data_IF_056266422752
#
_entry.id   IF_056266422752
#
_cell.length_a   1.000
_cell.length_b   1.000
_cell.length_c   1.000
_cell.angle_alpha   90.00
_cell.angle_beta   90.00
_cell.angle_gamma   90.00
#
_symmetry.space_group_name_H-M   'P 1'
#
loop_
_entity.id
_entity.type
_entity.pdbx_description
1 polymer ?
#
# COMPACT_ATOMS: atom_id res chain seq x y z
N UNK A 1 -44.34 28.29 35.89
CA UNK A 1 -44.79 26.93 35.57
C UNK A 1 -43.71 26.57 34.22
N UNK A 2 -42.41 26.48 34.02
CA UNK A 2 -41.79 25.03 34.06
C UNK A 2 -42.20 24.32 32.80
N UNK A 3 -40.92 24.25 32.14
CA UNK A 3 -40.09 23.03 31.47
C UNK A 3 -38.91 23.49 30.98
N UNK A 4 -37.99 23.45 31.86
CA UNK A 4 -36.25 23.16 31.69
C UNK A 4 -36.55 21.83 30.75
N UNK A 5 -36.10 21.76 29.28
CA UNK A 5 -35.62 19.95 28.62
C UNK A 5 -34.34 20.21 28.94
N UNK A 6 -33.75 19.14 29.51
CA UNK A 6 -32.64 19.05 29.85
C UNK A 6 -32.07 18.28 28.41
N UNK A 7 -31.00 19.05 27.40
CA UNK A 7 -30.36 18.29 26.63
C UNK A 7 -29.33 16.73 27.45
N UNK A 8 -29.71 15.80 27.12
CA UNK A 8 -28.27 14.97 27.64
C UNK A 8 -27.38 14.78 26.90
N UNK A 9 -26.07 15.05 26.36
CA UNK A 9 -24.83 14.67 25.63
C UNK A 9 -24.86 13.14 25.05
N UNK A 10 -24.91 12.99 24.27
CA UNK A 10 -25.06 11.17 23.57
C UNK A 10 -23.52 11.07 24.01
N UNK A 11 -23.28 10.11 24.59
CA UNK A 11 -22.07 9.59 25.02
C UNK A 11 -21.83 8.70 24.22
N UNK A 12 -20.80 8.87 23.24
CA UNK A 12 -20.41 8.76 22.20
C UNK A 12 -19.17 7.34 22.71
N UNK A 13 -19.70 5.89 22.22
CA UNK A 13 -18.53 4.94 23.06
C UNK A 13 -17.51 5.20 22.19
N UNK A 14 -16.46 4.94 23.35
CA UNK A 14 -15.05 5.29 22.79
C UNK A 14 -14.43 3.69 22.17
N UNK A 15 -13.78 3.80 20.81
CA UNK A 15 -13.11 2.56 20.54
C UNK A 15 -11.86 1.96 21.31
N UNK A 16 -11.83 1.11 21.62
CA UNK A 16 -11.40 -0.12 22.89
C UNK A 16 -9.87 0.07 22.36
N UNK A 17 -8.95 0.96 22.71
CA UNK A 17 -7.60 0.97 22.09
C UNK A 17 -6.68 -0.53 22.55
N UNK A 18 -6.32 -0.88 21.82
CA UNK A 18 -5.73 -2.39 21.18
C UNK A 18 -4.13 -2.49 20.92
N UNK A 19 -3.40 -0.67 20.82
CA UNK A 19 -2.50 -1.16 21.09
C UNK A 19 -1.49 0.12 22.13
N UNK A 20 -0.47 -0.73 22.47
CA UNK A 20 0.29 0.80 23.65
C UNK A 20 1.08 1.55 22.87
N UNK A 21 1.20 2.83 23.26
CA UNK A 21 1.68 3.52 22.89
C UNK A 21 3.39 3.49 22.91
N UNK A 22 3.75 4.02 21.58
CA UNK A 22 5.18 3.77 21.74
C UNK A 22 5.89 4.21 22.54
N UNK A 23 6.69 3.59 23.48
CA UNK A 23 7.81 3.83 24.68
C UNK A 23 8.69 4.46 23.91
N UNK A 24 8.95 5.79 24.99
CA UNK A 24 10.12 6.79 24.24
C UNK A 24 11.22 6.34 24.24
N UNK A 25 12.05 6.19 22.72
CA UNK A 25 13.24 6.35 22.48
C UNK A 25 14.08 7.14 22.83
N UNK A 26 14.98 6.49 23.83
CA UNK A 26 15.87 6.87 24.09
C UNK A 26 16.93 5.36 24.38
N UNK A 27 17.92 5.22 23.42
CA UNK A 27 19.09 4.91 23.33
C UNK A 27 19.98 4.96 22.01
N UNK A 28 20.42 5.75 21.16
CA UNK A 28 21.53 5.56 20.44
C UNK A 28 21.63 4.13 20.18
N UNK A 29 21.26 3.33 18.83
CA UNK A 29 21.64 1.74 18.82
C UNK A 29 22.61 2.38 17.27
N UNK A 30 23.85 2.22 17.23
CA UNK A 30 24.63 1.21 16.64
C UNK A 30 24.65 -0.06 16.55
N UNK A 31 24.35 -0.08 14.87
CA UNK A 31 24.34 -1.61 14.79
C UNK A 31 23.93 -3.35 14.84
N UNK A 32 22.91 -3.50 14.22
CA UNK A 32 22.94 -4.43 13.14
C UNK A 32 22.13 -4.45 12.18
N UNK A 33 22.70 -4.39 11.09
CA UNK A 33 21.85 -4.98 9.83
C UNK A 33 20.94 -6.20 9.93
N UNK A 34 19.49 -6.23 9.61
CA UNK A 34 18.90 -7.43 9.67
C UNK A 34 19.50 -8.69 9.18
N UNK A 35 19.98 -9.43 9.34
CA UNK A 35 20.66 -10.77 8.47
C UNK A 35 19.91 -12.10 8.07
N UNK A 36 19.02 -11.62 6.87
CA UNK A 36 18.31 -12.76 6.59
C UNK A 36 20.03 -12.73 5.45
N UNK A 37 19.90 -13.98 6.00
CA UNK A 37 21.27 -14.89 5.19
C UNK A 37 20.44 -15.09 3.68
N UNK A 38 21.85 -14.94 2.69
CA UNK A 38 21.82 -15.15 1.43
C UNK A 38 20.70 -16.33 1.11
N UNK A 39 21.30 -17.19 1.63
CA UNK A 39 20.14 -18.56 1.65
C UNK A 39 18.60 -18.44 1.47
N UNK A 40 17.91 -17.35 2.93
CA UNK A 40 16.19 -16.74 3.15
C UNK A 40 15.98 -15.62 1.58
N UNK A 41 17.06 -15.14 1.27
CA UNK A 41 16.48 -14.13 0.15
C UNK A 41 16.33 -15.10 -1.04
N UNK A 42 17.41 -16.18 -1.53
CA UNK A 42 17.12 -17.57 -2.47
C UNK A 42 15.85 -18.04 -2.45
N UNK A 43 15.28 -18.67 -1.59
CA UNK A 43 14.22 -19.42 -0.79
C UNK A 43 12.94 -18.09 -1.47
N UNK A 44 13.27 -17.63 -0.26
CA UNK A 44 11.76 -15.73 -0.48
C UNK A 44 11.39 -15.75 -2.14
N UNK A 45 12.57 -15.94 -2.64
CA UNK A 45 12.36 -15.31 -4.02
C UNK A 45 12.13 -16.81 -5.23
N UNK A 46 12.23 -17.79 -5.07
CA UNK A 46 12.00 -19.35 -5.40
C UNK A 46 10.22 -18.65 -4.77
N UNK A 47 9.70 -18.46 -3.79
CA UNK A 47 8.61 -18.61 -3.45
C UNK A 47 8.31 -17.72 -4.11
N UNK A 48 8.36 -16.21 -4.40
CA UNK A 48 7.86 -15.10 -5.01
C UNK A 48 7.69 -15.56 -6.59
N UNK A 49 8.10 -16.46 -7.13
CA UNK A 49 8.37 -16.88 -8.28
C UNK A 49 7.01 -18.22 -8.35
N UNK A 50 6.88 -18.89 -7.81
CA UNK A 50 6.26 -20.37 -7.87
C UNK A 50 4.55 -19.29 -7.77
N UNK A 51 4.30 -18.96 -6.46
CA UNK A 51 3.50 -18.42 -5.99
C UNK A 51 3.15 -17.26 -6.58
N UNK A 52 3.61 -16.02 -7.58
CA UNK A 52 3.06 -15.14 -8.54
C UNK A 52 2.09 -15.79 -10.07
N UNK A 53 3.07 -16.81 -10.23
CA UNK A 53 3.21 -17.60 -11.41
C UNK A 53 1.76 -18.54 -11.38
N UNK A 54 1.71 -18.93 -9.75
CA UNK A 54 0.33 -19.66 -10.11
C UNK A 54 -0.84 -18.88 -9.67
N UNK A 55 -0.86 -17.75 -9.19
CA UNK A 55 -1.66 -16.38 -8.97
C UNK A 55 -2.39 -16.01 -10.31
N UNK A 56 -1.37 -15.86 -11.70
CA UNK A 56 -1.36 -15.46 -12.69
C UNK A 56 -2.16 -16.33 -13.15
N UNK A 57 -1.69 -17.69 -13.39
CA UNK A 57 -2.73 -19.08 -13.69
C UNK A 57 -4.05 -18.68 -13.50
N UNK A 58 -3.90 -18.77 -12.31
CA UNK A 58 -5.18 -19.28 -12.01
C UNK A 58 -6.16 -17.43 -11.79
N UNK A 59 -5.73 -16.08 -11.86
CA UNK A 59 -6.25 -15.11 -12.37
C UNK A 59 -6.33 -14.55 -13.74
N UNK A 60 -5.90 -15.43 -14.77
CA UNK A 60 -5.97 -15.11 -16.16
C UNK A 60 -7.24 -15.64 -16.56
N UNK A 61 -8.13 -16.47 -16.38
CA UNK A 61 -9.63 -16.44 -16.21
C UNK A 61 -9.95 -15.26 -15.81
N UNK A 62 -10.23 -14.53 -14.90
CA UNK A 62 -10.88 -13.47 -14.31
C UNK A 62 -10.34 -11.88 -15.09
N UNK A 63 -9.03 -11.66 -15.72
CA UNK A 63 -8.07 -11.07 -16.21
C UNK A 63 -8.59 -10.68 -17.59
N UNK A 64 -9.19 -11.67 -18.31
CA UNK A 64 -8.68 -10.97 -19.67
C UNK A 64 -10.35 -10.42 -20.00
N UNK A 65 -11.70 -10.48 -19.71
CA UNK A 65 -12.63 -9.85 -19.35
C UNK A 65 -13.04 -8.79 -18.77
N UNK A 66 -11.66 -8.63 -17.50
CA UNK A 66 -11.82 -7.73 -16.67
C UNK A 66 -10.92 -5.99 -17.71
N UNK A 67 -10.22 -7.19 -18.30
CA UNK A 67 -9.87 -6.15 -19.44
C UNK A 67 -10.34 -5.56 -20.53
N UNK A 68 -10.66 -6.64 -21.31
CA UNK A 68 -12.08 -6.08 -22.23
C UNK A 68 -13.31 -5.18 -21.32
N UNK A 69 -13.81 -5.20 -20.08
CA UNK A 69 -14.58 -4.28 -19.65
C UNK A 69 -14.00 -3.11 -19.29
N UNK A 70 -12.63 -2.82 -18.68
CA UNK A 70 -11.82 -1.63 -18.61
C UNK A 70 -11.83 -1.16 -20.00
N UNK A 71 -12.13 -1.32 -20.84
CA UNK A 71 -11.74 -0.70 -22.45
C UNK A 71 -13.03 -0.10 -22.83
N UNK A 72 -14.05 -1.30 -22.58
CA UNK A 72 -15.22 -0.66 -22.87
C UNK A 72 -15.96 0.39 -21.95
N UNK A 73 -15.90 0.41 -21.05
CA UNK A 73 -16.03 1.65 -20.09
C UNK A 73 -15.12 2.85 -20.04
N UNK A 74 -13.97 2.59 -19.92
CA UNK A 74 -12.61 3.59 -19.87
C UNK A 74 -11.74 3.93 -21.02
N UNK A 75 -12.20 3.28 -22.07
CA UNK A 75 -11.58 3.15 -23.25
C UNK A 75 -9.87 2.36 -23.19
N UNK A 76 -8.80 2.66 -24.26
CA UNK A 76 -7.28 2.48 -23.83
C UNK A 76 -7.07 3.60 -23.40
N UNK A 77 -5.53 3.09 -22.77
CA UNK A 77 -5.58 1.62 -22.71
C UNK A 77 -6.44 0.54 -21.60
N UNK A 78 -5.75 -0.91 -21.12
CA UNK A 78 -6.62 -1.28 -20.47
C UNK A 78 -5.58 -1.85 -18.97
N UNK A 79 -3.99 -1.36 -19.13
CA UNK A 79 -3.08 -1.35 -18.14
C UNK A 79 -2.87 0.05 -18.00
N UNK A 80 -2.91 0.17 -16.92
CA UNK A 80 -2.02 1.21 -15.91
C UNK A 80 -0.65 1.05 -15.40
N UNK A 81 0.43 1.64 -16.02
CA UNK A 81 2.00 2.06 -15.74
C UNK A 81 1.90 3.09 -15.44
N UNK A 82 2.92 2.89 -13.96
CA UNK A 82 3.80 4.20 -13.32
C UNK A 82 4.98 4.03 -13.05
N UNK A 83 5.83 4.57 -13.32
CA UNK A 83 7.22 5.02 -12.14
C UNK A 83 7.06 5.10 -10.90
N UNK A 84 7.66 4.02 -9.83
CA UNK A 84 7.47 3.66 -9.04
C UNK A 84 9.37 3.46 -8.12
N UNK A 85 9.56 3.60 -7.47
CA UNK A 85 10.74 3.65 -6.11
C UNK A 85 10.62 1.89 -5.94
N UNK A 86 11.97 1.31 -6.59
CA UNK A 86 12.16 -0.63 -5.67
C UNK A 86 13.57 -0.24 -4.88
N UNK A 87 14.07 -1.31 -5.48
CA UNK A 87 15.17 -1.31 -4.42
C UNK A 87 15.95 -0.23 -4.38
N UNK A 88 16.86 0.02 -3.67
CA UNK A 88 17.54 1.01 -3.18
C UNK A 88 16.86 2.57 -4.00
N UNK A 89 15.29 2.64 -3.96
CA UNK A 89 15.00 3.82 -4.76
C UNK A 89 15.39 3.45 -5.90
N UNK A 90 15.40 2.60 -6.94
CA UNK A 90 15.55 2.68 -8.39
C UNK A 90 14.28 2.61 -8.87
N UNK A 91 14.13 3.42 -10.05
CA UNK A 91 12.73 3.20 -10.34
C UNK A 91 12.74 2.05 -11.59
N UNK A 92 11.25 1.45 -11.62
CA UNK A 92 10.36 0.50 -11.96
C UNK A 92 9.58 0.63 -12.39
N UNK A 93 8.61 0.12 -13.52
CA UNK A 93 7.15 0.44 -13.79
C UNK A 93 6.56 -0.52 -13.09
N UNK A 94 5.53 0.14 -12.50
CA UNK A 94 4.00 -0.72 -11.68
C UNK A 94 3.91 -0.78 -13.00
N UNK A 95 2.99 -1.79 -12.86
CA UNK A 95 1.59 -2.19 -13.86
C UNK A 95 0.60 -2.64 -13.02
N UNK A 96 -0.78 -2.16 -13.60
CA UNK A 96 -1.74 -2.99 -12.50
C UNK A 96 -2.72 -2.55 -13.86
N UNK A 97 -4.22 -2.87 -13.67
CA UNK A 97 -5.48 -2.48 -14.03
C UNK A 97 -5.77 -1.38 -14.07
N UNK A 98 -6.03 -0.63 -14.82
CA UNK A 98 -6.80 0.84 -15.17
C UNK A 98 -7.97 0.50 -14.17
N UNK A 99 -8.50 1.45 -13.16
CA UNK A 99 -9.59 1.59 -12.38
C UNK A 99 -10.06 3.62 -12.64
N UNK A 100 -9.29 3.68 -13.01
CA UNK A 100 -10.31 5.51 -13.03
C UNK A 100 -10.34 5.79 -14.35
N UNK A 101 -10.92 6.72 -14.85
CA UNK A 101 -11.06 7.68 -15.90
C UNK A 101 -9.90 8.41 -16.44
N UNK A 102 -9.02 8.50 -17.24
CA UNK A 102 -8.40 9.86 -17.50
C UNK A 102 -8.68 11.15 -16.65
N UNK A 103 -8.21 12.18 -16.88
CA UNK A 103 -8.23 12.97 -15.98
C UNK A 103 -8.97 13.82 -16.81
N UNK A 104 -9.94 14.89 -16.74
CA UNK A 104 -10.75 15.91 -17.58
C UNK A 104 -10.01 16.66 -17.62
N UNK A 105 -9.82 17.55 -18.91
CA UNK A 105 -9.08 19.63 -18.96
C UNK A 105 -9.76 20.07 -17.64
N UNK A 106 -9.03 20.41 -16.83
CA UNK A 106 -9.34 21.12 -15.46
C UNK A 106 -9.17 20.67 -14.31
N UNK A 107 -9.18 19.35 -14.54
CA UNK A 107 -9.21 17.89 -13.87
C UNK A 107 -7.72 17.70 -12.79
N UNK A 108 -6.97 18.71 -12.41
CA UNK A 108 -5.41 18.41 -11.72
C UNK A 108 -5.27 16.97 -11.03
N UNK A 109 -5.01 15.84 -11.32
CA UNK A 109 -4.64 14.65 -11.35
C UNK A 109 -3.96 14.24 -10.79
N UNK A 110 -3.79 15.61 -9.18
CA UNK A 110 -2.70 15.47 -7.56
C UNK A 110 -4.08 15.87 -6.78
N UNK A 111 -4.76 16.03 -6.95
CA UNK A 111 -5.86 16.06 -6.52
C UNK A 111 -7.01 15.12 -5.63
N UNK A 112 -7.00 14.13 -4.52
CA UNK A 112 -7.79 13.56 -3.77
C UNK A 112 -9.08 13.56 -4.27
N UNK A 113 -9.70 14.85 -4.71
CA UNK A 113 -10.96 15.21 -5.20
C UNK A 113 -11.14 14.67 -6.12
N UNK A 114 -10.19 15.34 -7.59
CA UNK A 114 -10.45 15.03 -8.77
C UNK A 114 -10.21 13.12 -8.99
N UNK A 115 -9.69 12.61 -7.95
CA UNK A 115 -9.41 10.89 -7.86
C UNK A 115 -10.30 10.38 -7.41
N UNK A 116 -11.38 10.64 -6.57
CA UNK A 116 -12.56 10.39 -6.51
C UNK A 116 -14.28 10.16 -7.62
N UNK A 117 -13.88 11.78 -8.47
CA UNK A 117 -14.70 11.58 -9.37
C UNK A 117 -14.45 10.93 -10.74
N UNK A 118 -13.04 10.42 -10.71
CA UNK A 118 -12.51 9.38 -11.87
C UNK A 118 -12.42 8.56 -11.67
N UNK A 119 -12.89 7.73 -10.27
CA UNK A 119 -13.35 6.48 -10.04
C UNK A 119 -14.76 6.16 -10.57
N UNK A 120 -14.83 4.68 -11.17
CA UNK A 120 -15.76 4.25 -12.13
C UNK A 120 -16.42 3.07 -10.83
N UNK A 121 -17.62 2.47 -11.45
CA UNK A 121 -18.60 1.47 -10.53
C UNK A 121 -17.42 0.27 -10.48
N UNK A 122 -17.00 0.31 -11.67
CA UNK A 122 -15.99 -0.86 -11.92
C UNK A 122 -15.01 -1.00 -11.71
N UNK A 123 -14.18 0.07 -11.57
CA UNK A 123 -12.94 0.64 -11.05
C UNK A 123 -13.15 -0.18 -9.64
N UNK A 124 -14.71 0.21 -8.92
CA UNK A 124 -14.57 0.39 -7.42
C UNK A 124 -14.58 -0.78 -7.22
N UNK A 125 -15.35 -1.57 -8.10
CA UNK A 125 -15.40 -3.39 -8.28
C UNK A 125 -14.03 -4.37 -8.26
N UNK A 126 -13.07 -4.09 -9.39
CA UNK A 126 -12.21 -4.17 -9.55
C UNK A 126 -10.98 -4.28 -8.71
N UNK A 127 -11.38 -2.75 -7.71
CA UNK A 127 -10.33 -2.41 -6.47
C UNK A 127 -10.58 -3.62 -5.38
N UNK A 128 -12.04 -3.82 -4.96
CA UNK A 128 -12.47 -4.42 -3.84
C UNK A 128 -12.35 -5.76 -3.70
N UNK A 129 -12.21 -6.44 -4.86
CA UNK A 129 -11.70 -7.89 -5.45
C UNK A 129 -10.08 -8.19 -5.63
N UNK A 130 -9.73 -6.83 -5.69
CA UNK A 130 -8.50 -7.11 -6.03
C UNK A 130 -7.71 -7.69 -7.19
N UNK A 131 -8.43 -7.42 -8.58
CA UNK A 131 -8.76 -7.85 -9.40
C UNK A 131 -7.69 -6.80 -10.33
N UNK A 132 -7.32 -5.31 -9.89
CA UNK A 132 -6.67 -4.50 -10.32
C UNK A 132 -5.30 -4.76 -10.44
N UNK A 133 -5.30 -5.64 -8.95
CA UNK A 133 -3.01 -5.57 -8.73
C UNK A 133 -3.19 -7.14 -9.43
N UNK A 134 -3.47 -7.51 -10.22
CA UNK A 134 -3.14 -9.28 -10.87
C UNK A 134 -2.30 -8.96 -11.84
N UNK A 135 -1.56 -7.49 -12.44
CA UNK A 135 -0.61 -8.01 -13.71
C UNK A 135 0.39 -7.43 -12.55
N UNK A 136 0.13 -6.91 -11.41
CA UNK A 136 1.66 -6.60 -10.08
C UNK A 136 2.55 -7.61 -10.10
N UNK A 137 1.92 -9.26 -10.56
CA UNK A 137 2.30 -10.10 -10.51
C UNK A 137 3.53 -10.45 -11.46
N UNK A 138 3.58 -10.16 -12.59
CA UNK A 138 4.16 -9.67 -13.62
C UNK A 138 5.94 -8.55 -12.83
N UNK A 139 5.60 -8.17 -12.27
CA UNK A 139 6.48 -7.33 -11.90
C UNK A 139 7.12 -8.02 -10.83
N UNK A 140 6.91 -8.86 -9.99
CA UNK A 140 7.62 -9.97 -8.87
C UNK A 140 7.57 -10.74 -9.64
N UNK A 141 7.29 -11.36 -10.88
CA UNK A 141 7.87 -12.40 -11.50
C UNK A 141 9.71 -11.71 -12.23
N UNK A 142 9.36 -10.65 -13.05
CA UNK A 142 10.42 -9.83 -13.39
C UNK A 142 11.85 -9.90 -12.66
N UNK A 143 11.07 -9.23 -11.06
CA UNK A 143 12.36 -9.42 -9.95
C UNK A 143 12.13 -7.64 -9.79
N UNK A 144 11.34 -6.88 -10.32
CA UNK A 144 10.82 -5.56 -9.42
C UNK A 144 10.75 -5.16 -8.59
N UNK A 145 9.64 -6.51 -7.75
CA UNK A 145 8.63 -6.84 -6.83
C UNK A 145 8.91 -7.95 -6.08
N UNK A 146 8.45 -8.05 -4.81
CA UNK A 146 8.33 -9.17 -4.34
C UNK A 146 6.81 -9.14 -3.67
N UNK A 147 6.31 -10.67 -3.19
CA UNK A 147 4.80 -10.81 -3.17
C UNK A 147 4.88 -10.14 -1.47
N UNK A 148 5.66 -10.14 -0.72
CA UNK A 148 5.49 -9.38 0.57
C UNK A 148 6.98 -8.15 0.80
N UNK A 149 6.35 -7.24 0.99
CA UNK A 149 7.48 -5.96 1.05
C UNK A 149 6.71 -4.70 1.16
N UNK A 150 7.39 -3.27 1.43
CA UNK A 150 6.87 -2.37 2.00
C UNK A 150 6.25 -1.81 0.17
N UNK A 151 5.22 -1.37 0.17
CA UNK A 151 4.16 -0.51 -0.81
C UNK A 151 4.90 0.13 -1.32
N UNK A 152 4.82 0.44 -2.90
CA UNK A 152 5.49 1.19 -3.85
C UNK A 152 5.05 2.39 -3.85
N UNK A 153 5.61 3.57 -3.13
CA UNK A 153 5.05 5.18 -3.43
C UNK A 153 5.24 6.06 -4.30
N UNK A 154 5.27 7.45 -4.48
CA UNK A 154 5.71 7.75 -5.36
C UNK A 154 6.87 8.44 -5.28
N UNK A 155 7.59 8.42 -7.04
CA UNK A 155 9.17 9.12 -7.00
C UNK A 155 9.05 10.39 -6.36
N UNK A 156 8.26 11.35 -6.38
CA UNK A 156 8.33 12.34 -6.09
C UNK A 156 8.55 11.98 -3.92
N UNK A 157 8.49 11.50 -3.69
CA UNK A 157 8.32 11.28 -1.81
C UNK A 157 10.33 10.82 -1.54
N UNK A 158 10.60 10.26 -2.58
CA UNK A 158 12.34 10.16 -2.30
C UNK A 158 13.12 11.09 -1.36
N UNK A 159 12.76 12.65 -1.97
CA UNK A 159 13.82 13.20 -1.21
C UNK A 159 12.80 13.73 -0.09
N UNK A 160 11.85 13.82 0.47
CA UNK A 160 11.02 14.04 1.58
C UNK A 160 11.16 12.91 2.35
N UNK A 161 12.15 11.63 2.56
CA UNK A 161 12.23 11.11 3.38
C UNK A 161 12.82 11.17 4.57
N UNK A 162 12.86 11.07 5.73
CA UNK A 162 14.36 11.02 6.57
C UNK A 162 14.80 9.93 6.53
N UNK A 163 15.88 10.22 7.07
CA UNK A 163 16.97 8.86 6.11
C UNK A 163 16.69 7.38 6.94
N UNK A 164 16.19 7.37 8.42
CA UNK A 164 15.09 6.21 9.03
C UNK A 164 13.54 5.89 7.55
N UNK A 165 12.97 6.25 7.08
CA UNK A 165 11.90 6.15 6.33
C UNK A 165 12.36 6.02 5.38
N UNK A 166 13.49 6.01 4.44
CA UNK A 166 14.44 5.93 3.32
C UNK A 166 14.87 4.48 3.56
N UNK A 167 14.88 3.92 4.62
CA UNK A 167 14.96 2.23 5.19
C UNK A 167 14.28 1.33 4.20
N UNK A 168 13.23 1.75 4.19
CA UNK A 168 12.05 1.22 3.48
C UNK A 168 12.57 0.62 2.43
N UNK A 169 13.90 1.10 1.60
CA UNK A 169 14.09 0.51 -0.16
C UNK A 169 15.32 0.01 -0.07
N UNK A 170 15.55 -0.82 1.67
CA UNK A 170 16.35 -1.70 1.28
C UNK A 170 16.38 -2.78 1.32
N UNK A 171 14.55 -3.12 0.98
CA UNK A 171 13.95 -3.99 0.15
C UNK A 171 13.35 -4.18 -0.87
N UNK A 172 13.28 -5.15 -1.57
CA UNK A 172 11.54 -4.81 -3.12
C UNK A 172 10.96 -4.55 -2.45
N UNK A 173 10.30 -4.08 -2.73
CA UNK A 173 8.43 -3.34 -2.43
C UNK A 173 8.09 -4.38 -2.52
N UNK A 174 6.69 -4.56 -2.14
CA UNK A 174 5.55 -5.60 -1.85
C UNK A 174 4.55 -5.30 -2.75
N UNK A 175 4.00 -6.70 -3.22
CA UNK A 175 2.26 -6.09 -3.69
C UNK A 175 1.27 -5.88 -2.07
N UNK A 176 1.96 -6.97 -1.29
CA UNK A 176 1.03 -6.75 0.20
C UNK A 176 2.38 -6.48 1.21
N UNK A 177 1.93 -6.05 2.42
CA UNK A 177 3.08 -5.87 3.15
C UNK A 177 2.74 -5.33 4.67
N UNK A 178 3.30 -5.21 6.07
CA UNK A 178 3.53 -5.16 6.59
C UNK A 178 1.94 -4.22 7.47
N UNK A 179 2.44 -2.76 7.08
CA UNK A 179 1.35 -1.97 6.76
C UNK A 179 -0.09 -1.98 6.50
N UNK A 180 0.22 -2.76 5.03
CA UNK A 180 -1.17 -3.50 4.27
C UNK A 180 -2.07 -4.46 5.64
N UNK A 181 -1.59 -5.00 5.59
CA UNK A 181 -2.56 -6.53 6.58
C UNK A 181 -2.56 -5.23 8.44
N UNK A 182 -1.91 -4.50 8.68
CA UNK A 182 -2.10 -4.36 10.13
C UNK A 182 -3.21 -2.81 10.33
N UNK A 183 -3.61 -2.14 9.23
CA UNK A 183 -4.26 -0.94 9.49
C UNK A 183 -4.39 -0.03 8.14
N UNK A 184 -4.31 -0.75 6.97
CA UNK A 184 -4.58 -0.11 5.49
C UNK A 184 -4.61 1.27 5.84
N UNK A 185 -5.76 1.77 5.82
CA UNK A 185 -6.26 3.12 5.24
C UNK A 185 -6.43 3.60 6.56
N UNK A 186 -6.40 2.77 7.46
CA UNK A 186 -6.73 3.38 9.13
C UNK A 186 -5.33 4.34 9.59
N UNK A 187 -4.18 4.07 9.03
CA UNK A 187 -2.99 4.62 9.53
C UNK A 187 -2.34 5.62 9.09
N UNK A 188 -2.20 6.76 9.78
CA UNK A 188 -0.89 7.83 9.39
C UNK A 188 -0.38 7.75 8.71
N UNK A 189 0.85 8.61 7.90
CA UNK A 189 1.86 8.59 6.99
C UNK A 189 3.26 7.87 7.97
N UNK A 190 3.05 8.64 9.00
CA UNK A 190 4.66 8.34 9.97
C UNK A 190 4.07 6.71 10.58
N UNK A 191 2.81 5.69 10.61
CA UNK A 191 2.48 5.11 11.33
C UNK A 191 3.41 3.46 10.29
N UNK A 192 2.74 3.92 8.59
CA UNK A 192 2.89 3.23 7.58
C UNK A 192 4.08 3.50 7.31
N UNK A 193 5.01 4.31 7.57
CA UNK A 193 6.46 4.62 6.88
C UNK A 193 7.29 3.72 8.39
N UNK A 194 6.85 3.80 9.67
CA UNK A 194 7.01 2.85 10.89
C UNK A 194 7.02 1.27 10.41
N UNK A 195 5.38 0.96 10.04
CA UNK A 195 5.83 -0.37 9.70
C UNK A 195 6.43 -1.16 8.68
N UNK A 196 6.76 0.06 7.79
CA UNK A 196 7.54 -0.47 6.35
C UNK A 196 8.98 -0.51 6.55
N UNK A 197 9.49 0.46 7.53
CA UNK A 197 10.70 0.35 8.18
C UNK A 197 11.09 -0.85 8.99
N UNK A 198 9.90 -1.43 9.77
CA UNK A 198 9.61 -2.41 10.98
C UNK A 198 9.87 -3.93 10.15
N UNK A 199 8.96 -3.75 8.82
CA UNK A 199 9.31 -5.06 7.67
C UNK A 199 10.75 -5.18 7.57
N UNK A 200 11.19 -4.00 7.36
CA UNK A 200 12.40 -4.08 7.04
C UNK A 200 13.61 -4.88 7.87
N UNK A 201 13.38 -4.50 9.15
CA UNK A 201 14.10 -4.88 10.01
C UNK A 201 13.88 -6.45 10.79
N UNK A 202 12.47 -6.91 10.38
CA UNK A 202 12.48 -8.18 11.13
C UNK A 202 11.66 -9.02 9.98
N UNK A 203 12.20 -8.58 8.57
CA UNK A 203 12.34 -9.64 7.60
C UNK A 203 12.31 -10.97 7.96
N UNK A 204 11.69 -11.64 7.45
CA UNK A 204 11.70 -13.14 7.71
C UNK A 204 10.76 -14.41 6.99
N UNK A 205 10.95 -15.32 6.61
CA UNK A 205 10.10 -16.33 5.87
C UNK A 205 8.82 -16.56 6.57
N UNK A 206 8.99 -16.12 8.01
CA UNK A 206 7.88 -17.18 8.59
C UNK A 206 6.94 -15.67 8.91
N UNK A 207 7.56 -14.27 8.53
CA UNK A 207 6.77 -13.19 8.72
C UNK A 207 6.48 -13.08 6.96
N UNK A 208 6.22 -13.66 6.62
CA UNK A 208 5.89 -13.27 5.03
C UNK A 208 4.97 -13.82 5.14
N UNK A 209 4.89 -15.69 5.27
CA UNK A 209 3.92 -16.39 5.12
C UNK A 209 2.40 -15.89 6.26
N UNK A 210 2.76 -15.10 7.11
CA UNK A 210 1.73 -15.02 8.62
C UNK A 210 1.52 -13.70 7.29
N UNK A 211 2.06 -12.47 6.81
CA UNK A 211 1.57 -11.28 5.78
C UNK A 211 0.89 -12.35 4.93
N UNK A 212 1.01 -12.80 4.26
CA UNK A 212 0.17 -13.33 2.82
C UNK A 212 -0.63 -14.18 3.68
N UNK A 213 -0.92 -14.96 4.90
CA UNK A 213 -2.29 -15.39 5.14
C UNK A 213 -3.32 -14.30 5.70
N UNK A 214 -2.76 -13.44 6.49
CA UNK A 214 -3.76 -12.11 6.48
C UNK A 214 -3.95 -11.80 4.84
N UNK A 215 -3.36 -11.30 4.56
CA UNK A 215 -3.94 -10.68 3.15
C UNK A 215 -5.05 -11.53 2.51
N UNK A 216 -4.38 -12.63 2.37
CA UNK A 216 -6.26 -13.52 1.88
C UNK A 216 -6.94 -13.42 2.95
N UNK A 217 -7.25 -13.24 4.12
CA UNK A 217 -8.13 -13.47 5.00
C UNK A 217 -8.76 -12.21 4.82
N UNK A 218 -7.90 -11.13 4.48
CA UNK A 218 -8.21 -9.85 4.15
C UNK A 218 -9.01 -9.48 3.01
N UNK A 219 -8.22 -9.93 1.88
CA UNK A 219 -9.34 -10.38 0.33
C UNK A 219 -10.27 -10.71 1.28
N UNK A 220 -10.55 -12.48 1.11
CA UNK A 220 -11.76 -12.46 1.49
C UNK A 220 -12.66 -11.93 2.33
N UNK A 221 -12.39 -11.11 3.11
CA UNK A 221 -13.56 -10.28 4.05
C UNK A 221 -14.04 -9.41 3.27
N UNK A 222 -13.15 -8.63 2.17
CA UNK A 222 -13.38 -7.58 1.67
C UNK A 222 -13.26 -6.18 2.57
N UNK A 223 -12.36 -6.57 4.29
CA UNK A 223 -12.31 -5.86 5.45
C UNK A 223 -11.32 -3.94 4.65
N UNK A 224 -12.08 -3.10 4.35
CA UNK A 224 -11.32 -1.89 4.64
C UNK A 224 -11.01 -1.27 3.44
N UNK A 225 -11.68 -1.10 2.28
CA UNK A 225 -11.60 -0.73 1.64
C UNK A 225 -11.74 0.59 1.42
N UNK A 226 -12.32 1.55 1.66
CA UNK A 226 -12.97 2.82 1.96
C UNK A 226 -12.40 3.41 3.31
N UNK A 227 -11.82 4.91 2.81
CA UNK A 227 -12.05 6.03 4.11
C UNK A 227 -13.43 6.47 3.43
N UNK A 228 -14.40 6.53 5.28
CA UNK A 228 -15.39 7.91 5.09
C UNK A 228 -14.92 8.92 4.67
N UNK A 229 -14.68 9.62 3.70
CA UNK A 229 -14.22 10.66 2.50
C UNK A 229 -13.44 10.87 1.46
N UNK A 230 -12.42 9.67 1.68
CA UNK A 230 -11.20 9.80 0.86
C UNK A 230 -11.22 8.63 0.07
N UNK A 231 -11.16 9.02 -1.22
CA UNK A 231 -10.76 7.23 -2.05
C UNK A 231 -9.27 7.33 -2.12
N UNK A 232 -8.62 7.91 -1.96
CA UNK A 232 -7.07 7.89 -1.37
C UNK A 232 -6.42 8.73 0.00
N UNK A 233 -5.73 8.11 -0.04
CA UNK A 233 -4.56 8.81 1.16
C UNK A 233 -4.03 10.14 1.13
N UNK A 234 -3.73 11.49 1.23
CA UNK A 234 -3.16 13.14 1.17
C UNK A 234 -2.32 12.39 0.65
N UNK A 235 -1.73 13.56 0.16
CA UNK A 235 -0.30 13.35 -0.41
C UNK A 235 0.69 13.71 0.55
N UNK A 236 1.90 12.76 0.50
CA UNK A 236 2.90 12.48 1.86
C UNK A 236 3.88 13.78 1.52
N UNK A 237 3.97 15.18 2.60
CA UNK A 237 4.42 16.17 2.17
C UNK A 237 5.95 16.08 3.28
N UNK A 238 6.23 15.29 3.64
CA UNK A 238 7.45 14.92 4.59
C UNK A 238 6.78 14.56 6.14
N UNK A 239 8.02 14.80 7.00
CA UNK A 239 7.57 14.93 8.58
C UNK A 239 8.33 16.05 8.69
N UNK A 240 7.53 16.80 10.12
CA UNK A 240 8.28 18.15 9.81
C UNK A 240 9.64 18.34 10.00
N UNK A 241 10.08 17.16 11.07
CA UNK A 241 11.58 16.98 11.21
C UNK A 241 12.80 16.92 9.94
N UNK A 242 12.30 17.09 8.64
CA UNK A 242 12.90 16.81 7.23
C UNK A 242 12.82 18.63 6.93
N UNK A 243 11.59 19.64 7.02
CA UNK A 243 11.60 20.51 6.86
C UNK A 243 12.77 21.76 7.69
N UNK A 244 13.45 21.61 8.45
CA UNK A 244 13.96 22.12 9.11
C UNK A 244 15.99 22.39 8.50
N UNK A 245 15.63 21.34 7.32
CA UNK A 245 17.02 21.39 6.63
C UNK A 245 17.34 22.27 5.25
N UNK A 246 16.02 22.62 4.95
CA UNK A 246 15.75 23.69 3.30
C UNK A 246 15.98 25.09 3.39
N UNK A 247 16.69 25.51 4.58
CA UNK A 247 16.97 26.77 4.49
C UNK A 247 18.48 26.97 4.93
#
# INVERSE_FOLDING_TARGET
MTSQTLERPLQRAQPRALLPAPQRAGRAAQGRPPTASRRSDRVKRALDVVLSAAGLVVGAPLLLPAMLAVRATMGPPALFRQLRPGLGGRPFELVKLRTMRPPRPGEDGVDSGSDAARLTRLGALLRRASIDELPTLLNVLRGDMSLVGPRPLLMHYLPRYSPEQARRHEVKPGITGLAQVLGRNALSWEEKLALDVRYVEERSLWLDLKILALTVRTVLRRDGVSHEGHVTMPEFLGTAAGAARLH
#
